data_IF_211913159094
#
_entry.id   IF_211913159094
#
_cell.length_a   1.000
_cell.length_b   1.000
_cell.length_c   1.000
_cell.angle_alpha   90.00
_cell.angle_beta   90.00
_cell.angle_gamma   90.00
#
_symmetry.space_group_name_H-M   'P 1'
#
loop_
_entity.id
_entity.type
_entity.pdbx_description
1 polymer ?
#
# COMPACT_ATOMS: atom_id res chain seq x y z
N UNK A 1 -69.97 -20.79 41.67
CA UNK A 1 -69.33 -20.24 42.28
C UNK A 1 -67.78 -20.73 42.30
N UNK A 2 -67.27 -19.74 42.13
CA UNK A 2 -65.93 -19.56 43.75
C UNK A 2 -64.86 -19.90 42.86
N UNK A 3 -63.81 -19.65 42.89
CA UNK A 3 -63.01 -18.63 43.23
C UNK A 3 -61.64 -18.46 42.84
N UNK A 4 -61.17 -17.37 42.51
CA UNK A 4 -59.98 -16.71 41.98
C UNK A 4 -58.81 -17.27 42.43
N UNK A 5 -57.77 -17.58 41.96
CA UNK A 5 -56.44 -17.26 42.34
C UNK A 5 -55.22 -16.78 41.26
N UNK A 6 -55.34 -15.09 41.97
CA UNK A 6 -53.82 -14.58 41.12
C UNK A 6 -52.70 -15.11 41.30
N UNK A 7 -51.64 -15.23 40.53
CA UNK A 7 -50.54 -15.42 40.73
C UNK A 7 -49.81 -14.65 39.37
N UNK A 8 -49.62 -13.35 40.42
CA UNK A 8 -48.42 -12.62 39.61
C UNK A 8 -47.05 -13.45 39.77
N UNK A 9 -46.11 -13.61 38.11
CA UNK A 9 -45.04 -13.80 37.90
C UNK A 9 -44.12 -12.38 37.57
N UNK A 10 -42.89 -12.67 38.81
CA UNK A 10 -42.25 -11.64 38.30
C UNK A 10 -41.58 -11.65 37.62
N UNK A 11 -41.67 -10.90 36.22
CA UNK A 11 -40.37 -10.33 35.13
C UNK A 11 -39.21 -10.04 35.72
N UNK A 12 -38.13 -10.90 35.53
CA UNK A 12 -36.59 -10.69 36.20
C UNK A 12 -36.06 -10.35 34.95
N UNK A 13 -36.47 -8.64 34.95
CA UNK A 13 -35.10 -7.74 33.40
C UNK A 13 -34.09 -8.54 33.90
N UNK A 14 -33.41 -9.56 32.82
CA UNK A 14 -31.79 -9.54 32.61
C UNK A 14 -31.33 -8.59 32.34
N UNK A 15 -31.18 -7.54 32.54
CA UNK A 15 -29.61 -6.53 32.18
C UNK A 15 -28.73 -6.89 31.80
N UNK A 16 -28.26 -7.92 30.77
CA UNK A 16 -26.85 -8.38 30.34
C UNK A 16 -26.39 -6.21 29.73
N UNK A 17 -25.49 -6.69 30.52
CA UNK A 17 -24.34 -5.06 30.54
C UNK A 17 -23.58 -6.48 29.50
N UNK A 18 -23.77 -6.24 28.22
CA UNK A 18 -22.28 -6.27 26.88
C UNK A 18 -21.32 -4.81 27.26
N UNK A 19 -20.30 -5.45 28.26
CA UNK A 19 -19.24 -4.99 28.46
C UNK A 19 -18.62 -4.96 27.00
N UNK A 20 -19.10 -3.53 26.01
CA UNK A 20 -18.19 -3.48 24.85
C UNK A 20 -16.64 -3.22 25.39
N UNK A 21 -15.62 -4.42 25.72
CA UNK A 21 -14.63 -4.22 25.79
C UNK A 21 -13.95 -3.27 24.10
N UNK A 22 -14.24 -2.00 24.21
CA UNK A 22 -13.70 -1.32 22.76
C UNK A 22 -12.31 -0.98 23.73
N UNK A 23 -11.56 -1.73 23.25
CA UNK A 23 -9.99 -1.89 22.98
C UNK A 23 -9.99 -0.71 22.37
N UNK A 24 -9.32 0.60 22.89
CA UNK A 24 -8.81 1.64 22.66
C UNK A 24 -7.74 1.15 21.69
N UNK A 25 -7.39 0.89 20.94
CA UNK A 25 -6.02 0.27 20.00
C UNK A 25 -5.47 2.01 20.01
N UNK A 26 -4.81 2.24 21.45
CA UNK A 26 -3.88 3.28 21.58
C UNK A 26 -2.29 3.04 20.93
N UNK A 27 -2.57 3.39 19.69
CA UNK A 27 -1.67 3.26 18.39
C UNK A 27 -2.01 3.39 17.12
N UNK A 28 -1.79 4.67 16.32
CA UNK A 28 -2.36 4.60 15.19
C UNK A 28 -1.66 3.66 14.17
N UNK A 29 -2.16 3.62 12.89
CA UNK A 29 -1.33 2.81 11.82
C UNK A 29 0.21 2.33 12.18
N UNK A 30 0.45 1.57 11.69
CA UNK A 30 1.48 1.02 12.00
C UNK A 30 2.44 1.26 10.49
N UNK A 31 3.55 1.25 10.42
CA UNK A 31 4.20 1.42 9.34
C UNK A 31 3.80 0.19 8.35
N UNK A 32 3.83 -1.14 8.72
CA UNK A 32 3.37 -2.00 7.60
C UNK A 32 1.76 -1.74 7.24
N UNK A 33 0.69 -1.21 8.02
CA UNK A 33 -0.69 -0.95 8.02
C UNK A 33 -0.55 0.19 6.41
N UNK A 34 0.21 1.33 6.85
CA UNK A 34 0.32 2.39 5.82
C UNK A 34 1.15 1.65 4.24
N UNK A 35 2.37 0.68 4.40
CA UNK A 35 2.17 0.05 2.99
C UNK A 35 1.40 -1.07 2.39
N UNK A 36 0.63 -1.63 3.51
CA UNK A 36 -0.71 -2.38 2.71
C UNK A 36 -1.78 -1.39 2.28
N UNK A 37 -1.65 0.25 2.70
CA UNK A 37 -3.07 0.54 2.06
C UNK A 37 -2.02 1.46 0.63
N UNK A 38 -0.95 1.72 0.66
CA UNK A 38 -0.07 1.78 -0.60
C UNK A 38 0.18 0.82 -1.87
N UNK A 39 -0.20 -0.45 -1.65
CA UNK A 39 -0.28 -1.43 -2.20
C UNK A 39 -1.93 -1.42 -2.65
N UNK A 40 -2.55 -1.22 -1.95
CA UNK A 40 -4.31 -1.49 -2.62
C UNK A 40 -4.27 -0.47 -3.29
N UNK A 41 -3.50 1.01 -2.72
CA UNK A 41 -4.03 2.17 -3.66
C UNK A 41 -3.40 1.92 -5.42
N UNK A 42 -2.18 1.13 -5.08
CA UNK A 42 -1.71 1.02 -6.18
C UNK A 42 -2.16 0.32 -7.35
N UNK A 43 -3.03 -0.83 -6.67
CA UNK A 43 -4.08 -1.87 -7.75
C UNK A 43 -5.02 -0.54 -8.15
N UNK A 44 -5.42 -0.14 -7.05
CA UNK A 44 -6.89 0.44 -7.27
C UNK A 44 -6.70 1.47 -8.45
N UNK A 45 -5.65 2.23 -9.10
CA UNK A 45 -5.12 3.62 -9.25
C UNK A 45 -6.00 3.13 -10.61
N UNK A 46 -5.47 2.43 -11.30
CA UNK A 46 -6.10 2.10 -12.87
C UNK A 46 -5.11 2.56 -14.09
N UNK A 47 -3.79 2.26 -13.79
CA UNK A 47 -2.46 2.44 -14.13
C UNK A 47 -1.48 1.41 -14.98
N UNK A 48 -2.69 0.30 -15.15
CA UNK A 48 -1.86 -1.15 -15.35
C UNK A 48 -1.08 -1.77 -14.43
N UNK A 49 -1.37 -1.56 -13.08
CA UNK A 49 -1.02 -2.01 -11.89
C UNK A 49 -1.66 -3.20 -11.98
N UNK A 50 -1.53 -4.85 -11.63
CA UNK A 50 -2.27 -5.74 -11.50
C UNK A 50 -2.28 -6.37 -10.20
N UNK A 51 -1.20 -6.45 -9.71
CA UNK A 51 -1.25 -6.50 -8.14
C UNK A 51 -0.01 -5.93 -7.16
N UNK A 52 0.03 -5.46 -5.81
CA UNK A 52 1.04 -4.88 -5.57
C UNK A 52 1.53 -5.18 -4.15
N UNK A 53 2.82 -5.07 -3.91
CA UNK A 53 3.20 -5.80 -2.81
C UNK A 53 4.02 -4.79 -1.83
N UNK A 54 3.73 -4.19 -0.74
CA UNK A 54 4.62 -3.00 0.09
C UNK A 54 5.00 -3.51 1.46
N UNK A 55 6.28 -3.74 1.38
CA UNK A 55 6.89 -3.87 2.77
C UNK A 55 7.52 -2.80 3.83
N UNK A 56 7.42 -2.94 4.96
CA UNK A 56 7.56 -1.44 5.90
C UNK A 56 8.60 -2.47 6.53
N UNK A 57 10.41 -1.70 6.62
CA UNK A 57 10.91 -2.51 7.31
C UNK A 57 11.79 -1.23 8.36
N UNK A 58 11.05 -1.64 9.49
CA UNK A 58 11.50 -1.10 10.90
C UNK A 58 13.08 -1.17 11.63
N UNK A 59 13.85 -0.76 9.93
CA UNK A 59 15.17 -0.20 10.17
C UNK A 59 15.41 1.39 10.87
N UNK A 60 16.71 1.73 11.32
CA UNK A 60 16.83 3.13 12.13
C UNK A 60 16.14 4.13 11.30
N UNK A 61 16.66 4.12 9.97
CA UNK A 61 15.65 4.84 8.84
C UNK A 61 13.98 4.63 8.65
N UNK A 62 13.94 3.48 8.49
CA UNK A 62 12.29 3.02 7.87
C UNK A 62 12.59 2.98 6.23
N UNK A 63 12.48 1.93 5.94
CA UNK A 63 12.92 1.57 4.38
C UNK A 63 11.88 0.88 3.58
N UNK A 64 11.29 1.33 2.60
CA UNK A 64 10.14 0.61 2.20
C UNK A 64 10.48 -0.22 0.85
N UNK A 65 9.86 -1.49 0.66
CA UNK A 65 10.34 -2.51 -0.36
C UNK A 65 9.12 -2.46 -1.16
N UNK A 66 8.61 -1.90 -2.35
CA UNK A 66 7.65 -2.13 -3.31
C UNK A 66 7.40 -2.59 -4.44
N UNK A 67 7.07 -3.99 -4.52
CA UNK A 67 6.82 -4.70 -6.11
C UNK A 67 5.46 -4.41 -6.68
N UNK A 68 5.51 -4.00 -7.95
CA UNK A 68 3.81 -3.76 -8.68
C UNK A 68 4.60 -4.95 -9.93
N UNK A 69 3.18 -5.69 -9.57
CA UNK A 69 3.11 -6.39 -11.16
C UNK A 69 2.02 -5.82 -11.78
N UNK A 70 2.98 -5.11 -13.06
CA UNK A 70 1.91 -5.00 -14.09
C UNK A 70 1.24 -6.02 -15.05
N UNK A 71 -0.02 -5.39 -15.73
CA UNK A 71 -0.75 -5.66 -16.94
C UNK A 71 -0.18 -5.99 -17.83
N UNK A 72 -0.16 -6.89 -19.02
CA UNK A 72 0.14 -7.13 -20.32
C UNK A 72 -0.12 -6.16 -20.95
N UNK A 73 -0.86 -5.45 -20.96
CA UNK A 73 -1.60 -4.35 -22.30
C UNK A 73 -0.45 -2.78 -21.51
N UNK A 74 0.48 -2.57 -20.51
CA UNK A 74 1.36 -1.81 -20.07
C UNK A 74 2.46 -2.16 -20.50
N UNK A 75 3.21 -3.57 -20.44
CA UNK A 75 3.88 -4.20 -20.96
C UNK A 75 4.31 -3.95 -22.09
N UNK A 76 5.15 -3.02 -22.47
CA UNK A 76 5.79 -3.47 -24.35
C UNK A 76 6.89 -3.95 -24.50
N UNK A 77 6.33 -4.42 -25.92
CA UNK A 77 7.20 -5.17 -26.54
C UNK A 77 9.23 -5.36 -25.92
N UNK A 78 9.75 -6.36 -25.71
CA UNK A 78 11.16 -6.34 -25.20
C UNK A 78 10.78 -6.04 -23.28
N UNK A 79 9.85 -6.16 -22.83
CA UNK A 79 9.50 -6.68 -21.81
C UNK A 79 10.06 -4.85 -20.98
N UNK A 80 9.67 -4.02 -21.50
CA UNK A 80 10.29 -2.52 -20.88
C UNK A 80 8.40 -2.35 -20.66
N UNK A 81 8.73 -1.17 -19.70
CA UNK A 81 7.65 0.00 -19.38
C UNK A 81 7.70 1.73 -19.83
N UNK A 82 6.74 2.32 -20.10
CA UNK A 82 7.55 3.44 -20.38
C UNK A 82 6.98 4.11 -19.67
N UNK A 83 8.04 5.92 -19.37
CA UNK A 83 7.22 6.75 -18.47
C UNK A 83 6.16 6.70 -18.49
N UNK A 84 4.98 7.02 -19.22
CA UNK A 84 4.03 7.72 -18.88
C UNK A 84 2.80 6.53 -18.12
N UNK A 85 3.65 5.37 -18.04
CA UNK A 85 3.30 4.20 -16.83
C UNK A 85 3.40 4.66 -15.90
N UNK A 86 5.47 4.27 -15.77
CA UNK A 86 5.91 4.24 -14.77
C UNK A 86 5.77 5.23 -13.54
N UNK A 87 5.77 6.56 -14.32
CA UNK A 87 5.73 8.27 -13.69
C UNK A 87 4.79 8.18 -12.66
N UNK A 88 3.55 7.73 -13.03
CA UNK A 88 2.11 7.90 -12.24
C UNK A 88 2.11 6.98 -11.48
N UNK A 89 3.06 6.36 -11.10
CA UNK A 89 2.84 4.73 -10.48
C UNK A 89 4.09 5.14 -9.35
N UNK A 90 5.02 5.60 -9.84
CA UNK A 90 6.37 6.57 -8.64
C UNK A 90 5.74 7.46 -7.90
N UNK A 91 4.69 8.38 -8.59
CA UNK A 91 3.97 9.70 -7.92
C UNK A 91 3.32 9.23 -6.70
N UNK A 92 2.39 7.70 -7.15
CA UNK A 92 2.36 7.55 -5.74
C UNK A 92 2.67 6.72 -4.56
N UNK A 93 3.71 6.13 -5.03
CA UNK A 93 4.79 5.58 -4.46
C UNK A 93 5.29 6.52 -2.82
N UNK A 94 5.63 7.74 -4.31
CA UNK A 94 6.41 8.71 -3.41
C UNK A 94 5.57 9.44 -2.13
N UNK A 95 4.52 9.79 -2.74
CA UNK A 95 3.83 10.28 -1.73
C UNK A 95 3.23 9.64 -0.52
N UNK A 96 3.32 8.72 -1.05
CA UNK A 96 2.96 7.64 0.46
C UNK A 96 4.22 7.68 1.64
N UNK A 97 5.49 7.41 0.72
CA UNK A 97 6.67 7.30 1.32
C UNK A 97 7.34 8.46 1.98
N UNK A 98 6.57 9.41 1.57
CA UNK A 98 6.82 10.96 2.37
C UNK A 98 5.92 11.11 3.42
N UNK A 99 4.75 10.83 3.53
CA UNK A 99 3.73 10.24 4.00
C UNK A 99 4.08 9.54 5.72
N UNK A 100 5.05 8.38 5.07
CA UNK A 100 5.60 7.47 6.21
C UNK A 100 6.41 8.02 6.90
N UNK A 101 7.62 8.68 5.65
CA UNK A 101 8.43 9.50 6.51
C UNK A 101 9.79 7.97 6.77
N UNK A 102 9.27 7.62 5.52
CA UNK A 102 10.78 6.49 5.44
C UNK A 102 11.97 7.27 4.61
N UNK A 103 13.29 6.56 5.34
CA UNK A 103 14.71 6.95 4.78
C UNK A 103 15.02 6.74 3.24
N UNK A 104 13.89 5.70 2.43
CA UNK A 104 14.30 4.95 0.76
C UNK A 104 13.28 4.18 0.62
N UNK A 105 12.98 4.43 -0.46
CA UNK A 105 12.56 2.91 -1.09
C UNK A 105 13.00 1.95 -2.22
N UNK A 106 12.82 0.81 -2.16
CA UNK A 106 13.39 -0.42 -2.91
C UNK A 106 12.17 -0.41 -4.22
N UNK A 107 12.12 0.37 -5.42
CA UNK A 107 10.85 -0.20 -5.98
C UNK A 107 11.51 -1.47 -7.21
N UNK A 108 10.60 -2.39 -7.74
CA UNK A 108 10.43 -3.61 -8.59
C UNK A 108 9.24 -3.63 -9.61
N UNK A 109 9.53 -3.95 -10.36
CA UNK A 109 8.25 -3.87 -11.83
C UNK A 109 8.42 -5.40 -12.48
N UNK A 110 7.20 -5.89 -12.23
CA UNK A 110 7.23 -7.48 -13.06
C UNK A 110 6.12 -7.65 -13.67
N UNK A 111 6.27 -8.68 -14.72
CA UNK A 111 5.09 -8.75 -15.36
C UNK A 111 3.98 -10.22 -14.82
N UNK A 112 3.01 -10.76 -15.21
CA UNK A 112 2.29 -11.73 -14.60
C UNK A 112 2.64 -12.91 -14.36
N UNK A 113 3.93 -13.20 -14.83
CA UNK A 113 4.87 -14.17 -14.93
C UNK A 113 5.81 -14.44 -13.73
N UNK A 114 6.50 -13.12 -13.33
CA UNK A 114 7.50 -12.53 -12.03
C UNK A 114 8.21 -12.01 -12.56
N UNK A 115 8.48 -11.94 -14.27
CA UNK A 115 9.29 -11.45 -15.03
C UNK A 115 10.01 -10.18 -14.57
N UNK A 116 11.01 -9.80 -14.41
CA UNK A 116 11.76 -8.24 -14.00
C UNK A 116 10.84 -7.48 -15.36
N UNK A 117 10.36 -6.05 -15.43
CA UNK A 117 10.18 -5.40 -16.38
C UNK A 117 11.21 -4.39 -16.28
N UNK A 118 11.91 -4.18 -17.54
CA UNK A 118 13.25 -3.49 -17.48
C UNK A 118 12.52 -1.62 -17.54
N UNK A 119 12.70 -1.36 -16.44
CA UNK A 119 12.72 0.04 -15.99
C UNK A 119 13.14 1.39 -17.11
N UNK A 120 14.78 0.46 -17.56
CA UNK A 120 15.58 1.53 -17.91
C UNK A 120 15.30 2.63 -19.08
N UNK A 121 14.62 2.55 -19.80
CA UNK A 121 14.07 3.65 -20.80
C UNK A 121 13.45 4.50 -20.36
N UNK A 122 12.35 4.10 -19.39
CA UNK A 122 11.01 5.02 -18.67
C UNK A 122 12.22 6.10 -17.30
N UNK A 123 13.13 5.39 -16.78
CA UNK A 123 13.95 6.21 -16.08
C UNK A 123 14.94 7.30 -16.52
N UNK A 124 15.11 7.02 -17.56
CA UNK A 124 16.00 7.70 -18.32
C UNK A 124 14.91 9.37 -19.06
N UNK A 125 13.81 8.51 -19.83
CA UNK A 125 12.79 9.91 -19.80
C UNK A 125 12.17 10.72 -18.54
N UNK A 126 12.53 9.83 -17.45
CA UNK A 126 11.91 10.22 -16.37
C UNK A 126 12.92 11.60 -15.44
N UNK A 127 14.10 11.43 -15.99
CA UNK A 127 15.33 12.07 -15.40
C UNK A 127 15.64 11.42 -13.93
N UNK A 128 15.66 10.00 -14.14
CA UNK A 128 16.45 9.17 -12.83
C UNK A 128 16.86 8.16 -13.16
N UNK A 129 17.70 7.79 -14.00
CA UNK A 129 18.21 6.55 -14.56
C UNK A 129 19.27 6.33 -13.71
N UNK A 130 20.22 7.21 -13.31
CA UNK A 130 20.94 6.56 -12.43
C UNK A 130 20.47 6.22 -10.38
N UNK A 131 19.36 6.31 -10.57
CA UNK A 131 18.53 5.98 -9.33
C UNK A 131 18.24 3.96 -9.56
N UNK A 132 18.64 3.79 -10.95
CA UNK A 132 18.65 2.19 -11.53
C UNK A 132 19.36 1.73 -11.31
N UNK A 133 19.63 0.72 -10.22
CA UNK A 133 20.45 -0.87 -9.87
C UNK A 133 20.11 -2.21 -10.43
N UNK A 134 20.21 -2.43 -11.28
CA UNK A 134 20.03 -4.13 -11.58
C UNK A 134 18.28 -3.62 -12.20
N UNK A 135 17.42 -4.17 -11.69
CA UNK A 135 16.29 -4.19 -11.96
C UNK A 135 15.31 -3.54 -11.04
N UNK A 136 16.07 -3.16 -10.02
CA UNK A 136 15.98 -2.10 -8.96
C UNK A 136 15.55 -0.84 -8.88
N UNK A 137 14.45 0.16 -8.63
CA UNK A 137 15.02 1.53 -8.51
C UNK A 137 15.20 1.93 -6.75
N UNK A 138 16.02 2.32 -6.06
CA UNK A 138 16.68 3.02 -5.30
C UNK A 138 16.37 4.42 -5.46
N UNK A 139 15.49 4.73 -5.10
CA UNK A 139 14.96 5.74 -4.27
C UNK A 139 14.74 6.79 -3.30
N UNK A 140 15.89 7.77 -3.15
CA UNK A 140 16.46 8.56 -1.62
C UNK A 140 15.33 9.19 -1.79
N UNK A 141 15.24 9.90 -0.31
CA UNK A 141 13.98 11.25 0.36
C UNK A 141 14.19 12.10 -0.50
N UNK A 142 15.18 12.64 -1.18
CA UNK A 142 15.57 14.17 -2.25
C UNK A 142 14.61 13.57 -3.26
N UNK A 143 15.23 12.57 -4.06
CA UNK A 143 14.13 11.63 -5.26
C UNK A 143 12.74 11.29 -5.07
N UNK A 144 12.33 11.41 -4.00
CA UNK A 144 10.84 10.80 -3.40
C UNK A 144 9.94 12.06 -3.61
N UNK A 145 10.74 13.06 -2.83
CA UNK A 145 10.41 14.56 -3.29
C UNK A 145 9.91 15.06 -4.42
N UNK A 146 10.95 15.04 -5.40
CA UNK A 146 11.30 15.46 -6.85
C UNK A 146 10.04 14.77 -7.34
N UNK A 147 9.90 13.37 -7.26
CA UNK A 147 8.42 12.94 -7.77
C UNK A 147 6.90 12.88 -7.33
N UNK A 148 7.13 13.12 -6.08
CA UNK A 148 5.82 13.51 -5.66
C UNK A 148 5.00 14.60 -5.91
N UNK A 149 6.17 15.92 -6.48
CA UNK A 149 5.21 17.35 -7.18
C UNK A 149 5.27 17.24 -8.52
N UNK A 150 5.64 15.83 -8.94
CA UNK A 150 5.18 15.87 -10.73
C UNK A 150 3.45 15.62 -10.83
#
# INVERSE_FOLDING_TARGET
MGTFMRAAGLAVAGLLLAAALGGCAIGGPTGQDRADELANQLENSGLGVRSAKAIFQSSFSGDLSVTVVLSPDVVQPGYTVTAETLGPVLGIVSRSAEEMNVGGVVFYAEDEQGIDVSMVRATEDLGIAEALDGSALLLTPERLETLSRK
#
